data_IF_479483026916
#
_entry.id   IF_479483026916
#
_cell.length_a   1.000
_cell.length_b   1.000
_cell.length_c   1.000
_cell.angle_alpha   90.00
_cell.angle_beta   90.00
_cell.angle_gamma   90.00
#
_symmetry.space_group_name_H-M   'P 1'
#
loop_
_entity.id
_entity.type
_entity.pdbx_description
1 polymer ?
2 non-polymer ?
3 non-polymer ?
4 non-polymer ?
5 water ?
#
# COMPACT_ATOMS: atom_id res chain seq x y z
N UNK A 4 -21.14 -17.83 15.00
CA UNK A 4 -20.24 -16.60 15.13
C UNK A 4 -20.07 -15.84 13.81
N UNK A 5 -20.55 -14.57 13.72
CA UNK A 5 -20.65 -13.89 12.44
C UNK A 5 -19.31 -13.58 11.81
N UNK A 6 -19.29 -13.48 10.48
CA UNK A 6 -18.09 -13.03 9.77
C UNK A 6 -17.98 -11.51 9.87
N UNK A 7 -16.78 -10.97 10.06
CA UNK A 7 -16.63 -9.53 10.17
C UNK A 7 -16.89 -8.74 8.89
N UNK A 8 -17.32 -7.48 9.08
CA UNK A 8 -17.54 -6.50 7.97
C UNK A 8 -16.36 -5.54 7.94
N UNK A 9 -15.66 -5.45 9.06
CA UNK A 9 -14.47 -4.58 9.22
C UNK A 9 -13.45 -5.25 10.14
N UNK A 10 -12.19 -5.02 9.85
CA UNK A 10 -11.08 -5.42 10.74
C UNK A 10 -10.17 -4.23 10.98
N UNK A 11 -9.31 -4.35 11.97
CA UNK A 11 -8.25 -3.35 12.17
C UNK A 11 -6.91 -4.00 11.90
N UNK A 12 -6.06 -3.21 11.25
CA UNK A 12 -4.71 -3.64 10.80
C UNK A 12 -3.70 -2.68 11.39
N UNK A 13 -2.71 -3.22 12.06
CA UNK A 13 -1.51 -2.49 12.50
C UNK A 13 -0.43 -2.66 11.42
N UNK A 14 0.18 -1.56 11.06
CA UNK A 14 1.38 -1.50 10.20
C UNK A 14 2.50 -0.88 11.04
N UNK A 15 3.63 -1.56 11.14
CA UNK A 15 4.84 -0.99 11.74
C UNK A 15 5.98 -0.98 10.77
N UNK A 16 6.75 0.06 10.82
CA UNK A 16 8.02 0.14 10.05
C UNK A 16 9.12 0.67 10.97
N UNK A 17 10.20 -0.10 11.07
CA UNK A 17 11.34 0.27 11.93
C UNK A 17 12.65 -0.12 11.24
N UNK A 18 13.48 0.87 10.97
CA UNK A 18 14.89 0.62 10.61
C UNK A 18 15.66 0.51 11.92
N UNK A 19 16.10 -0.69 12.19
CA UNK A 19 16.69 -1.09 13.50
C UNK A 19 18.17 -0.70 13.60
N UNK A 20 18.80 -0.26 12.52
CA UNK A 20 20.20 0.22 12.57
C UNK A 20 21.14 -0.89 12.99
N UNK A 21 20.82 -2.12 12.59
CA UNK A 21 21.69 -3.30 12.79
C UNK A 21 21.97 -3.50 14.29
N UNK A 22 21.09 -3.04 15.15
CA UNK A 22 21.25 -3.24 16.60
C UNK A 22 20.08 -4.02 17.16
N UNK A 23 20.28 -4.86 18.18
CA UNK A 23 19.15 -5.57 18.78
C UNK A 23 18.20 -4.58 19.44
N UNK A 24 16.92 -4.95 19.53
CA UNK A 24 15.94 -4.06 20.12
C UNK A 24 16.09 -4.07 21.63
N UNK A 25 15.49 -3.09 22.31
CA UNK A 25 15.49 -3.07 23.76
C UNK A 25 14.48 -4.12 24.27
N UNK A 26 14.45 -4.30 25.59
CA UNK A 26 13.65 -5.34 26.28
C UNK A 26 12.17 -5.11 26.02
N UNK A 27 11.71 -3.86 25.98
CA UNK A 27 10.28 -3.55 25.84
C UNK A 27 10.05 -2.68 24.59
N UNK A 28 9.16 -3.16 23.71
CA UNK A 28 8.81 -2.43 22.47
C UNK A 28 7.28 -2.32 22.38
N UNK A 29 6.57 -2.56 23.47
CA UNK A 29 5.08 -2.57 23.49
C UNK A 29 4.53 -1.21 23.03
N UNK A 30 5.22 -0.09 23.27
CA UNK A 30 4.70 1.25 22.87
C UNK A 30 4.45 1.28 21.36
N UNK A 31 5.27 0.56 20.61
CA UNK A 31 5.11 0.55 19.14
C UNK A 31 3.73 -0.03 18.78
N UNK A 32 3.43 -1.19 19.29
CA UNK A 32 2.18 -1.93 18.96
C UNK A 32 0.96 -1.25 19.57
N UNK A 33 1.17 -0.42 20.58
CA UNK A 33 0.08 0.37 21.21
C UNK A 33 -0.09 1.72 20.53
N UNK A 34 0.69 2.06 19.50
CA UNK A 34 0.54 3.38 18.84
C UNK A 34 0.65 4.51 19.87
N UNK A 35 1.68 4.48 20.69
CA UNK A 35 1.96 5.51 21.72
C UNK A 35 3.25 6.26 21.36
N UNK A 36 3.25 7.57 21.52
CA UNK A 36 4.44 8.40 21.37
C UNK A 36 4.00 9.74 20.82
N UNK A 37 4.47 10.05 19.63
CA UNK A 37 4.19 11.36 18.99
C UNK A 37 3.32 11.10 17.76
N UNK A 38 2.57 12.10 17.38
CA UNK A 38 1.71 12.06 16.19
C UNK A 38 0.26 11.80 16.53
N UNK A 39 -0.38 11.08 15.64
CA UNK A 39 -1.78 10.63 15.86
C UNK A 39 -1.72 9.29 16.56
N UNK A 40 -1.98 9.33 17.88
CA UNK A 40 -1.79 8.18 18.75
C UNK A 40 -3.15 7.56 19.11
N UNK A 41 -3.08 6.33 19.56
CA UNK A 41 -4.26 5.53 19.92
C UNK A 41 -4.67 5.83 21.36
N UNK A 42 -5.97 5.82 21.57
CA UNK A 42 -6.59 6.07 22.88
C UNK A 42 -6.19 4.97 23.87
N UNK A 43 -5.84 5.37 25.06
CA UNK A 43 -5.48 4.42 26.15
C UNK A 43 -6.58 3.36 26.36
N UNK A 44 -7.83 3.72 26.14
CA UNK A 44 -8.96 2.84 26.47
C UNK A 44 -8.95 1.62 25.53
N UNK A 45 -8.17 1.68 24.44
CA UNK A 45 -8.08 0.61 23.42
C UNK A 45 -6.88 -0.33 23.68
N UNK A 46 -6.09 -0.08 24.73
CA UNK A 46 -4.79 -0.79 24.85
C UNK A 46 -4.94 -2.31 24.89
N UNK A 47 -6.02 -2.83 25.46
CA UNK A 47 -6.15 -4.30 25.57
C UNK A 47 -6.82 -4.92 24.34
N UNK A 48 -7.32 -4.10 23.44
CA UNK A 48 -8.09 -4.54 22.28
C UNK A 48 -7.08 -4.94 21.21
N UNK A 49 -6.99 -6.21 20.84
CA UNK A 49 -6.03 -6.60 19.81
C UNK A 49 -6.48 -6.11 18.42
N UNK A 50 -5.52 -5.72 17.59
CA UNK A 50 -5.76 -5.58 16.15
C UNK A 50 -5.98 -6.98 15.61
N UNK A 51 -6.69 -7.06 14.50
CA UNK A 51 -6.95 -8.36 13.84
C UNK A 51 -5.67 -8.91 13.19
N UNK A 52 -4.87 -8.02 12.60
CA UNK A 52 -3.67 -8.37 11.80
C UNK A 52 -2.60 -7.35 12.20
N UNK A 53 -1.39 -7.83 12.46
CA UNK A 53 -0.20 -7.00 12.71
C UNK A 53 0.79 -7.29 11.58
N UNK A 54 1.22 -6.24 10.91
CA UNK A 54 2.21 -6.36 9.83
C UNK A 54 3.44 -5.54 10.23
N UNK A 55 4.55 -6.23 10.41
CA UNK A 55 5.77 -5.61 10.97
C UNK A 55 6.89 -5.64 9.92
N UNK A 56 7.28 -4.45 9.46
CA UNK A 56 8.35 -4.24 8.48
C UNK A 56 9.58 -3.72 9.19
N UNK A 57 10.67 -4.42 9.03
CA UNK A 57 12.00 -3.96 9.53
C UNK A 57 13.00 -3.83 8.38
N UNK A 58 13.95 -2.93 8.61
CA UNK A 58 15.12 -2.68 7.74
C UNK A 58 16.35 -2.67 8.64
N UNK A 59 17.50 -3.06 8.08
CA UNK A 59 18.73 -3.17 8.87
C UNK A 59 18.45 -4.03 10.11
N UNK A 60 17.70 -5.12 9.94
CA UNK A 60 17.30 -6.03 11.03
C UNK A 60 18.41 -7.05 11.23
N UNK A 61 19.06 -7.05 12.41
CA UNK A 61 20.16 -7.97 12.70
C UNK A 61 19.75 -9.35 13.22
N UNK A 62 18.48 -9.53 13.52
CA UNK A 62 17.96 -10.72 14.21
C UNK A 62 17.63 -11.84 13.21
N UNK A 63 17.65 -13.07 13.68
CA UNK A 63 17.11 -14.20 12.91
C UNK A 63 15.58 -14.05 12.86
N UNK A 64 14.93 -14.69 11.89
CA UNK A 64 13.46 -14.76 11.87
C UNK A 64 12.96 -15.33 13.20
N UNK A 65 13.61 -16.38 13.68
CA UNK A 65 13.21 -17.02 14.95
C UNK A 65 13.26 -15.99 16.09
N UNK A 66 14.37 -15.27 16.20
CA UNK A 66 14.59 -14.34 17.33
C UNK A 66 13.57 -13.22 17.31
N UNK A 67 13.28 -12.69 16.13
CA UNK A 67 12.33 -11.57 15.98
C UNK A 67 10.91 -12.07 16.26
N UNK A 68 10.52 -13.21 15.72
CA UNK A 68 9.16 -13.80 15.95
C UNK A 68 8.92 -13.94 17.45
N UNK A 69 9.91 -14.49 18.16
CA UNK A 69 9.83 -14.65 19.62
C UNK A 69 9.47 -13.31 20.26
N UNK A 70 10.24 -12.27 19.93
CA UNK A 70 10.08 -10.93 20.55
C UNK A 70 8.70 -10.37 20.20
N UNK A 71 8.29 -10.53 18.96
CA UNK A 71 7.00 -9.94 18.53
C UNK A 71 5.85 -10.67 19.24
N UNK A 72 5.85 -11.99 19.20
CA UNK A 72 4.73 -12.77 19.79
C UNK A 72 4.68 -12.49 21.30
N UNK A 73 5.81 -12.42 22.01
CA UNK A 73 5.87 -12.10 23.45
C UNK A 73 5.23 -10.73 23.71
N UNK A 74 5.63 -9.76 22.89
CA UNK A 74 5.16 -8.36 23.05
C UNK A 74 3.63 -8.32 22.90
N UNK A 75 3.09 -8.93 21.87
CA UNK A 75 1.62 -8.89 21.67
C UNK A 75 0.95 -9.68 22.77
N UNK A 76 1.49 -10.83 23.19
CA UNK A 76 0.85 -11.60 24.27
C UNK A 76 0.77 -10.74 25.52
N UNK A 77 1.85 -10.04 25.83
CA UNK A 77 1.88 -9.17 27.02
C UNK A 77 0.78 -8.11 26.94
N UNK A 78 0.60 -7.53 25.79
CA UNK A 78 -0.39 -6.42 25.62
C UNK A 78 -1.81 -6.98 25.73
N UNK A 79 -2.08 -8.05 24.99
CA UNK A 79 -3.48 -8.46 24.62
C UNK A 79 -3.91 -9.72 25.34
N UNK A 80 -2.97 -10.48 25.90
CA UNK A 80 -3.18 -11.85 26.43
C UNK A 80 -3.63 -12.78 25.33
N UNK A 81 -3.34 -12.44 24.08
CA UNK A 81 -3.65 -13.33 22.92
C UNK A 81 -2.34 -13.87 22.37
N UNK A 82 -2.32 -15.15 22.01
CA UNK A 82 -1.18 -15.78 21.32
C UNK A 82 -1.42 -15.69 19.82
N UNK A 83 -0.73 -14.80 19.12
CA UNK A 83 -0.96 -14.55 17.68
C UNK A 83 -0.34 -15.68 16.85
N UNK A 84 -1.00 -16.01 15.75
CA UNK A 84 -0.56 -16.99 14.74
C UNK A 84 0.28 -16.27 13.69
N UNK A 85 1.35 -16.91 13.28
CA UNK A 85 2.22 -16.44 12.18
C UNK A 85 1.55 -16.76 10.84
N UNK A 86 1.20 -15.74 10.08
CA UNK A 86 0.65 -15.88 8.72
C UNK A 86 1.81 -16.08 7.74
N UNK A 87 2.81 -15.23 7.80
CA UNK A 87 3.93 -15.27 6.86
C UNK A 87 5.11 -14.49 7.44
N UNK A 88 6.30 -14.85 7.00
CA UNK A 88 7.53 -14.10 7.29
C UNK A 88 8.44 -14.25 6.07
N UNK A 89 8.99 -13.14 5.63
CA UNK A 89 9.91 -13.17 4.48
C UNK A 89 10.99 -12.12 4.65
N UNK A 90 12.22 -12.54 4.40
CA UNK A 90 13.42 -11.69 4.60
C UNK A 90 14.19 -11.65 3.28
N UNK A 91 14.61 -10.43 2.88
CA UNK A 91 15.61 -10.21 1.82
C UNK A 91 16.76 -9.45 2.46
N UNK A 92 17.92 -10.07 2.56
CA UNK A 92 19.08 -9.45 3.25
C UNK A 92 18.69 -9.09 4.67
N UNK A 93 18.57 -7.82 5.00
CA UNK A 93 18.22 -7.34 6.34
C UNK A 93 16.87 -6.60 6.30
N UNK A 94 16.06 -6.89 5.28
CA UNK A 94 14.72 -6.32 5.06
C UNK A 94 13.70 -7.43 5.32
N UNK A 95 12.81 -7.21 6.26
CA UNK A 95 11.92 -8.29 6.73
C UNK A 95 10.46 -7.83 6.87
N UNK A 96 9.56 -8.75 6.58
CA UNK A 96 8.14 -8.55 6.85
C UNK A 96 7.62 -9.75 7.64
N UNK A 97 6.87 -9.45 8.72
CA UNK A 97 6.17 -10.47 9.55
C UNK A 97 4.70 -10.10 9.52
N UNK A 98 3.85 -11.11 9.28
CA UNK A 98 2.39 -10.94 9.40
C UNK A 98 1.86 -11.89 10.46
N UNK A 99 1.31 -11.29 11.51
CA UNK A 99 0.65 -12.04 12.59
C UNK A 99 -0.86 -11.79 12.57
N UNK A 100 -1.65 -12.78 12.98
CA UNK A 100 -3.11 -12.61 13.04
C UNK A 100 -3.71 -13.27 14.28
N UNK A 101 -4.85 -12.77 14.72
CA UNK A 101 -5.60 -13.42 15.80
C UNK A 101 -5.82 -14.88 15.41
N UNK A 102 -5.80 -15.81 16.36
CA UNK A 102 -6.03 -17.22 16.06
C UNK A 102 -7.42 -17.46 15.45
N UNK A 103 -8.43 -16.67 15.82
CA UNK A 103 -9.80 -16.84 15.26
C UNK A 103 -9.79 -16.62 13.75
N UNK A 104 -8.71 -16.06 13.17
CA UNK A 104 -8.68 -15.72 11.74
C UNK A 104 -7.95 -16.77 10.92
N UNK A 105 -7.42 -17.80 11.56
CA UNK A 105 -6.59 -18.80 10.87
C UNK A 105 -7.39 -19.41 9.70
N UNK A 106 -8.68 -19.67 9.84
CA UNK A 106 -9.45 -20.32 8.72
C UNK A 106 -10.02 -19.26 7.78
N UNK A 107 -9.81 -17.96 8.01
CA UNK A 107 -10.31 -16.86 7.15
C UNK A 107 -9.21 -16.48 6.15
N UNK A 108 -7.98 -16.86 6.47
CA UNK A 108 -6.82 -16.39 5.69
C UNK A 108 -6.42 -17.53 4.76
N UNK A 109 -6.30 -17.25 3.46
CA UNK A 109 -5.84 -18.25 2.48
C UNK A 109 -5.00 -17.56 1.40
N UNK A 110 -4.51 -18.35 0.43
CA UNK A 110 -3.75 -17.83 -0.74
C UNK A 110 -2.63 -16.90 -0.28
N UNK A 111 -1.84 -17.37 0.67
CA UNK A 111 -0.71 -16.58 1.21
C UNK A 111 0.44 -16.63 0.21
N UNK A 112 0.96 -15.46 -0.13
CA UNK A 112 2.09 -15.30 -1.11
C UNK A 112 3.14 -14.40 -0.45
N UNK A 113 4.40 -14.68 -0.73
CA UNK A 113 5.55 -13.83 -0.34
C UNK A 113 6.42 -13.63 -1.57
N UNK A 114 7.10 -12.50 -1.63
CA UNK A 114 8.07 -12.24 -2.71
C UNK A 114 9.00 -11.10 -2.29
N UNK A 115 10.05 -10.92 -3.09
CA UNK A 115 11.02 -9.84 -2.87
C UNK A 115 11.49 -9.33 -4.24
N UNK A 116 11.91 -8.07 -4.22
CA UNK A 116 12.58 -7.42 -5.36
C UNK A 116 13.88 -6.79 -4.84
N UNK A 117 14.95 -7.07 -5.56
CA UNK A 117 16.27 -6.44 -5.35
C UNK A 117 16.40 -5.25 -6.29
N UNK A 118 16.70 -4.05 -5.78
CA UNK A 118 16.75 -2.84 -6.65
C UNK A 118 18.19 -2.55 -7.13
N UNK A 119 18.36 -1.72 -8.18
CA UNK A 119 19.71 -1.34 -8.64
C UNK A 119 20.43 -2.45 -9.40
N UNK A 120 21.58 -2.09 -9.96
CA UNK A 120 22.39 -2.91 -10.92
C UNK A 120 23.79 -2.90 -10.35
N UNK A 121 24.38 -4.09 -10.13
CA UNK A 121 25.78 -4.32 -9.71
C UNK A 121 26.09 -3.54 -8.43
N UNK A 122 26.71 -2.34 -8.53
CA UNK A 122 27.09 -1.42 -7.42
C UNK A 122 25.92 -1.19 -6.46
N UNK A 123 24.76 -0.80 -7.02
CA UNK A 123 23.51 -0.45 -6.28
C UNK A 123 22.64 -1.70 -6.04
N UNK A 124 23.09 -2.92 -6.45
CA UNK A 124 22.39 -4.19 -6.11
C UNK A 124 23.14 -4.84 -4.94
N UNK A 125 22.44 -5.14 -3.84
CA UNK A 125 23.07 -5.94 -2.78
C UNK A 125 22.68 -5.55 -1.36
N UNK A 126 21.92 -4.45 -1.16
CA UNK A 126 21.23 -4.34 0.15
C UNK A 126 19.86 -3.66 0.10
N UNK A 127 19.43 -3.00 -0.98
CA UNK A 127 18.14 -2.25 -1.01
C UNK A 127 17.12 -3.07 -1.84
N UNK A 128 15.86 -2.92 -1.51
CA UNK A 128 14.80 -3.63 -2.19
C UNK A 128 13.56 -3.63 -1.37
N UNK A 129 12.77 -4.68 -1.58
CA UNK A 129 11.47 -4.81 -0.90
C UNK A 129 11.17 -6.26 -0.65
N UNK A 130 10.40 -6.46 0.38
CA UNK A 130 9.72 -7.75 0.58
C UNK A 130 8.20 -7.50 0.61
N UNK A 131 7.43 -8.53 0.31
CA UNK A 131 5.97 -8.40 0.35
C UNK A 131 5.26 -9.66 0.74
N UNK A 132 4.05 -9.46 1.27
CA UNK A 132 3.10 -10.54 1.62
C UNK A 132 1.75 -10.16 1.06
N UNK A 133 1.04 -11.14 0.53
CA UNK A 133 -0.39 -11.02 0.24
C UNK A 133 -1.15 -12.23 0.70
N UNK A 134 -2.45 -12.05 0.94
CA UNK A 134 -3.35 -13.16 1.20
C UNK A 134 -4.78 -12.65 1.01
N UNK A 135 -5.69 -13.59 1.01
CA UNK A 135 -7.14 -13.35 1.07
C UNK A 135 -7.57 -13.43 2.54
N UNK A 136 -8.40 -12.51 2.97
CA UNK A 136 -9.09 -12.55 4.26
C UNK A 136 -10.56 -12.67 3.90
N UNK A 137 -11.13 -13.85 3.97
CA UNK A 137 -12.50 -14.09 3.42
C UNK A 137 -12.52 -13.59 1.97
N UNK A 138 -13.39 -12.66 1.60
CA UNK A 138 -13.52 -12.24 0.18
C UNK A 138 -12.66 -11.04 -0.15
N UNK A 139 -11.75 -10.65 0.75
CA UNK A 139 -10.98 -9.42 0.57
C UNK A 139 -9.51 -9.76 0.36
N UNK A 140 -8.91 -9.17 -0.67
CA UNK A 140 -7.47 -9.36 -0.99
C UNK A 140 -6.65 -8.24 -0.32
N UNK A 141 -5.62 -8.65 0.42
CA UNK A 141 -4.74 -7.74 1.19
C UNK A 141 -3.30 -7.91 0.68
N UNK A 142 -2.63 -6.81 0.43
CA UNK A 142 -1.20 -6.80 0.07
C UNK A 142 -0.43 -5.84 0.97
N UNK A 143 0.82 -6.19 1.21
CA UNK A 143 1.70 -5.48 2.15
C UNK A 143 3.08 -5.49 1.53
N UNK A 144 3.68 -4.31 1.43
CA UNK A 144 5.05 -4.14 0.90
C UNK A 144 5.88 -3.38 1.95
N UNK A 145 7.03 -3.94 2.27
CA UNK A 145 8.05 -3.26 3.09
C UNK A 145 9.26 -3.01 2.19
N UNK A 146 9.56 -1.77 1.95
CA UNK A 146 10.68 -1.38 1.06
C UNK A 146 11.73 -0.57 1.82
N UNK A 147 12.99 -0.86 1.53
CA UNK A 147 14.15 -0.05 1.97
C UNK A 147 14.71 0.53 0.67
N UNK A 148 14.45 1.80 0.45
CA UNK A 148 14.85 2.44 -0.80
C UNK A 148 16.22 3.12 -0.62
N UNK A 149 16.76 3.53 -1.76
CA UNK A 149 18.08 4.15 -1.86
C UNK A 149 18.17 5.28 -0.83
N UNK A 150 19.34 5.40 -0.17
CA UNK A 150 19.55 6.50 0.80
C UNK A 150 20.18 7.71 0.11
N UNK A 151 20.22 8.80 0.84
CA UNK A 151 20.96 10.01 0.45
C UNK A 151 20.01 11.07 -0.03
N UNK A 152 20.18 12.29 0.47
CA UNK A 152 19.35 13.44 0.07
C UNK A 152 19.35 13.69 -1.45
N UNK A 153 20.44 13.40 -2.15
CA UNK A 153 20.58 13.75 -3.58
C UNK A 153 20.00 12.66 -4.48
N UNK A 154 19.36 11.62 -3.94
CA UNK A 154 18.94 10.43 -4.73
C UNK A 154 17.43 10.21 -4.76
N UNK A 155 16.64 11.27 -4.76
CA UNK A 155 15.18 11.07 -4.79
C UNK A 155 14.80 10.40 -6.13
N UNK A 156 15.48 10.71 -7.24
CA UNK A 156 15.10 10.07 -8.53
C UNK A 156 15.36 8.56 -8.44
N UNK A 157 16.45 8.14 -7.79
CA UNK A 157 16.75 6.70 -7.66
C UNK A 157 15.67 6.07 -6.79
N UNK A 158 15.25 6.74 -5.74
CA UNK A 158 14.14 6.20 -4.92
C UNK A 158 12.90 5.99 -5.80
N UNK A 159 12.60 6.94 -6.66
CA UNK A 159 11.37 6.83 -7.49
C UNK A 159 11.55 5.64 -8.44
N UNK A 160 12.76 5.46 -8.95
CA UNK A 160 13.08 4.30 -9.85
C UNK A 160 12.93 3.00 -9.07
N UNK A 161 13.40 2.98 -7.82
CA UNK A 161 13.29 1.79 -6.97
C UNK A 161 11.79 1.45 -6.78
N UNK A 162 10.96 2.47 -6.51
CA UNK A 162 9.50 2.28 -6.36
C UNK A 162 8.94 1.64 -7.64
N UNK A 163 9.33 2.13 -8.80
CA UNK A 163 8.73 1.61 -10.06
C UNK A 163 9.20 0.16 -10.29
N UNK A 164 10.45 -0.19 -9.96
CA UNK A 164 10.89 -1.61 -10.13
C UNK A 164 10.12 -2.50 -9.16
N UNK A 165 9.97 -2.05 -7.91
CA UNK A 165 9.25 -2.88 -6.91
C UNK A 165 7.83 -3.09 -7.41
N UNK A 166 7.15 -2.04 -7.85
CA UNK A 166 5.75 -2.08 -8.32
C UNK A 166 5.62 -3.10 -9.46
N UNK A 167 6.57 -3.01 -10.40
CA UNK A 167 6.52 -3.87 -11.60
C UNK A 167 6.78 -5.33 -11.29
N UNK A 168 7.74 -5.61 -10.41
CA UNK A 168 8.29 -6.96 -10.36
C UNK A 168 7.95 -7.77 -9.13
N UNK A 169 7.32 -7.17 -8.15
CA UNK A 169 6.92 -7.91 -6.96
C UNK A 169 5.70 -8.74 -7.39
N UNK A 170 5.80 -10.06 -7.22
CA UNK A 170 4.81 -11.05 -7.70
C UNK A 170 3.96 -11.48 -6.53
N UNK A 171 2.83 -10.85 -6.33
CA UNK A 171 1.92 -11.19 -5.23
C UNK A 171 0.50 -11.28 -5.77
N UNK A 172 -0.43 -11.86 -5.00
CA UNK A 172 -1.85 -11.89 -5.38
C UNK A 172 -2.09 -12.89 -6.49
N UNK A 173 -3.23 -12.70 -7.12
CA UNK A 173 -3.81 -13.68 -8.09
C UNK A 173 -3.04 -13.57 -9.41
N UNK A 174 -2.30 -14.60 -9.77
CA UNK A 174 -1.53 -14.64 -11.04
C UNK A 174 -2.45 -14.57 -12.26
N UNK A 175 -3.75 -14.89 -12.12
CA UNK A 175 -4.69 -14.79 -13.27
C UNK A 175 -4.89 -13.33 -13.64
N UNK A 176 -4.56 -12.40 -12.71
CA UNK A 176 -4.68 -10.96 -12.99
C UNK A 176 -3.45 -10.51 -13.78
N UNK A 177 -3.19 -11.14 -14.92
CA UNK A 177 -1.87 -11.01 -15.58
C UNK A 177 -1.60 -9.58 -16.03
N UNK A 178 -2.54 -8.74 -16.50
CA UNK A 178 -2.19 -7.38 -16.91
C UNK A 178 -1.89 -6.41 -15.75
N UNK A 179 -2.10 -6.86 -14.53
CA UNK A 179 -2.17 -5.93 -13.38
C UNK A 179 -0.96 -6.11 -12.47
N UNK A 180 -0.38 -4.98 -12.07
CA UNK A 180 0.70 -4.99 -11.05
C UNK A 180 0.12 -4.91 -9.64
N UNK A 181 0.99 -4.95 -8.63
CA UNK A 181 0.47 -4.95 -7.22
C UNK A 181 -0.43 -3.75 -6.94
N UNK A 182 -0.31 -2.65 -7.68
CA UNK A 182 -1.16 -1.45 -7.43
C UNK A 182 -2.63 -1.65 -7.84
N UNK A 183 -2.96 -2.78 -8.46
CA UNK A 183 -4.37 -3.11 -8.78
C UNK A 183 -4.80 -4.48 -8.26
N UNK A 184 -3.94 -5.29 -7.68
CA UNK A 184 -4.29 -6.68 -7.34
C UNK A 184 -5.04 -6.84 -6.01
N UNK A 185 -5.11 -5.81 -5.17
CA UNK A 185 -5.61 -5.93 -3.79
C UNK A 185 -6.72 -4.94 -3.51
N UNK A 186 -7.71 -5.39 -2.75
CA UNK A 186 -8.74 -4.51 -2.20
C UNK A 186 -8.07 -3.39 -1.40
N UNK A 187 -7.06 -3.76 -0.60
CA UNK A 187 -6.28 -2.83 0.26
C UNK A 187 -4.80 -3.18 0.10
N UNK A 188 -3.99 -2.21 -0.31
CA UNK A 188 -2.53 -2.38 -0.43
C UNK A 188 -1.89 -1.38 0.54
N UNK A 189 -0.99 -1.85 1.37
CA UNK A 189 -0.21 -1.01 2.31
C UNK A 189 1.24 -1.11 1.90
N UNK A 190 1.85 0.03 1.71
CA UNK A 190 3.26 0.14 1.33
C UNK A 190 3.92 1.07 2.34
N UNK A 191 4.96 0.53 2.93
CA UNK A 191 5.63 1.14 4.08
C UNK A 191 7.11 0.77 3.98
N UNK A 192 7.88 1.42 4.85
CA UNK A 192 9.30 1.07 4.99
C UNK A 192 10.16 2.29 5.28
N UNK A 193 11.48 2.06 5.21
CA UNK A 193 12.46 3.16 5.12
C UNK A 193 12.52 3.61 3.67
N UNK A 194 11.56 4.47 3.30
CA UNK A 194 11.50 5.01 1.93
C UNK A 194 12.61 6.03 1.70
N UNK A 195 13.23 6.56 2.77
CA UNK A 195 14.51 7.30 2.63
C UNK A 195 14.38 8.65 1.96
N UNK A 196 13.15 9.17 1.76
CA UNK A 196 13.01 10.56 1.28
C UNK A 196 13.33 11.52 2.42
N UNK A 197 13.96 12.65 2.05
CA UNK A 197 14.55 13.59 2.99
C UNK A 197 13.87 14.95 2.94
N UNK A 198 14.15 15.72 3.97
CA UNK A 198 13.76 17.16 4.00
C UNK A 198 14.83 17.95 3.26
N UNK A 199 14.43 18.48 2.13
CA UNK A 199 15.34 19.09 1.14
C UNK A 199 15.49 20.58 1.47
N UNK A 200 16.33 20.86 2.41
CA UNK A 200 16.70 22.23 2.81
C UNK A 200 18.23 22.32 2.81
N UNK A 201 18.83 23.53 2.77
CA UNK A 201 20.27 23.60 2.76
C UNK A 201 20.88 23.06 4.04
N UNK A 202 22.06 22.47 3.92
CA UNK A 202 22.70 21.79 5.06
C UNK A 202 23.04 22.83 6.13
N UNK A 203 23.31 24.08 5.77
CA UNK A 203 23.58 25.17 6.73
C UNK A 203 22.33 25.49 7.58
N UNK A 204 21.15 25.01 7.19
CA UNK A 204 19.92 25.21 7.99
C UNK A 204 19.72 24.09 9.02
N UNK A 205 20.67 23.20 9.26
CA UNK A 205 20.46 22.06 10.17
C UNK A 205 19.97 22.53 11.54
N UNK A 206 20.61 23.52 12.14
CA UNK A 206 20.27 23.88 13.56
C UNK A 206 18.89 24.54 13.53
N UNK A 207 18.56 25.27 12.48
CA UNK A 207 17.21 25.87 12.33
C UNK A 207 16.15 24.77 12.30
N UNK A 208 16.41 23.75 11.50
CA UNK A 208 15.50 22.56 11.41
C UNK A 208 15.32 21.97 12.82
N UNK A 209 16.41 21.69 13.52
CA UNK A 209 16.34 21.13 14.87
C UNK A 209 15.50 22.03 15.77
N UNK A 210 15.65 23.35 15.68
CA UNK A 210 14.86 24.22 16.58
C UNK A 210 13.38 24.17 16.15
N UNK A 211 13.06 24.08 14.85
CA UNK A 211 11.65 23.91 14.44
C UNK A 211 11.07 22.62 15.06
N UNK A 212 11.83 21.53 15.01
CA UNK A 212 11.40 20.24 15.59
C UNK A 212 11.13 20.39 17.10
N UNK A 213 12.04 21.05 17.82
CA UNK A 213 11.90 21.23 19.27
C UNK A 213 10.64 22.05 19.60
N UNK A 214 10.17 22.89 18.69
CA UNK A 214 8.94 23.71 18.83
C UNK A 214 7.71 22.95 18.31
N UNK A 215 7.88 21.74 17.78
CA UNK A 215 6.81 20.94 17.15
C UNK A 215 6.16 21.73 16.02
N UNK A 216 6.95 22.45 15.25
CA UNK A 216 6.49 23.29 14.11
C UNK A 216 7.00 22.59 12.86
N UNK A 217 6.17 21.73 12.30
CA UNK A 217 6.63 20.86 11.19
C UNK A 217 6.29 21.43 9.82
N UNK A 218 5.47 22.48 9.73
CA UNK A 218 4.90 22.90 8.43
C UNK A 218 6.00 23.24 7.42
N UNK A 219 6.98 24.04 7.81
CA UNK A 219 8.03 24.53 6.89
C UNK A 219 8.99 23.38 6.60
N UNK A 220 9.00 22.34 7.43
CA UNK A 220 9.81 21.15 7.10
C UNK A 220 9.05 20.25 6.11
N UNK A 221 7.79 19.91 6.39
CA UNK A 221 6.97 19.04 5.47
C UNK A 221 6.84 19.67 4.08
N UNK A 222 6.85 20.99 3.96
CA UNK A 222 6.72 21.65 2.62
C UNK A 222 7.97 21.31 1.79
N UNK A 223 9.05 20.80 2.40
CA UNK A 223 10.29 20.40 1.69
C UNK A 223 10.53 18.90 1.75
N UNK A 224 9.56 18.13 2.25
CA UNK A 224 9.72 16.66 2.31
C UNK A 224 9.67 16.12 0.89
N UNK A 225 10.69 15.34 0.51
CA UNK A 225 10.77 14.92 -0.87
C UNK A 225 9.65 13.96 -1.24
N UNK A 226 9.15 13.14 -0.32
CA UNK A 226 8.06 12.21 -0.72
C UNK A 226 6.79 13.03 -0.98
N UNK A 227 6.46 13.99 -0.12
CA UNK A 227 5.26 14.82 -0.36
C UNK A 227 5.43 15.59 -1.69
N UNK A 228 6.58 16.19 -1.95
CA UNK A 228 6.76 17.02 -3.15
C UNK A 228 6.79 16.13 -4.40
N UNK A 229 7.44 14.98 -4.37
CA UNK A 229 7.44 14.09 -5.55
C UNK A 229 6.03 13.53 -5.80
N UNK A 230 5.28 13.21 -4.76
CA UNK A 230 3.89 12.76 -4.95
C UNK A 230 3.06 13.88 -5.53
N UNK A 231 3.26 15.10 -5.07
CA UNK A 231 2.46 16.22 -5.58
C UNK A 231 2.70 16.38 -7.09
N UNK A 232 3.94 16.14 -7.55
CA UNK A 232 4.32 16.27 -8.96
C UNK A 232 4.12 14.96 -9.72
N UNK A 233 3.42 14.00 -9.12
CA UNK A 233 3.05 12.71 -9.76
C UNK A 233 4.29 11.99 -10.26
N UNK A 234 5.38 12.04 -9.49
CA UNK A 234 6.63 11.32 -9.85
C UNK A 234 6.71 9.95 -9.19
N UNK A 235 5.87 9.71 -8.18
CA UNK A 235 5.98 8.48 -7.38
C UNK A 235 4.67 8.34 -6.59
N UNK A 236 4.31 7.10 -6.27
CA UNK A 236 3.17 6.77 -5.39
C UNK A 236 1.89 7.42 -5.91
N UNK A 237 1.67 7.38 -7.22
CA UNK A 237 0.43 7.91 -7.82
C UNK A 237 -0.74 7.06 -7.29
N UNK A 238 -1.76 7.74 -6.78
CA UNK A 238 -3.04 7.16 -6.33
C UNK A 238 -2.89 6.45 -4.99
N UNK A 239 -1.81 6.71 -4.26
CA UNK A 239 -1.71 6.29 -2.85
C UNK A 239 -2.09 7.43 -1.91
N UNK A 240 -2.43 7.06 -0.70
CA UNK A 240 -2.78 7.99 0.40
C UNK A 240 -1.72 7.89 1.49
N UNK A 241 -1.54 8.97 2.22
CA UNK A 241 -0.76 8.99 3.48
C UNK A 241 -1.51 9.89 4.45
N UNK A 242 -1.58 9.50 5.73
CA UNK A 242 -2.15 10.34 6.80
C UNK A 242 -1.21 11.55 7.04
N UNK A 243 -1.78 12.66 7.47
CA UNK A 243 -1.00 13.86 7.78
C UNK A 243 0.05 13.47 8.82
N UNK A 244 1.26 13.99 8.64
CA UNK A 244 2.38 13.76 9.57
C UNK A 244 2.33 14.81 10.67
N UNK A 245 2.26 14.36 11.94
CA UNK A 245 2.19 15.25 13.11
C UNK A 245 3.21 14.81 14.16
N UNK A 246 4.19 14.02 13.76
CA UNK A 246 5.27 13.53 14.63
C UNK A 246 6.60 14.10 14.10
N UNK A 247 7.60 14.15 14.97
CA UNK A 247 8.94 14.66 14.61
C UNK A 247 9.59 13.73 13.59
N UNK A 248 10.53 14.26 12.79
CA UNK A 248 11.34 13.41 11.92
C UNK A 248 11.90 12.22 12.68
N UNK A 249 11.89 11.03 12.04
CA UNK A 249 12.26 9.77 12.68
C UNK A 249 13.73 9.41 12.48
N UNK A 250 14.46 10.26 11.81
CA UNK A 250 15.87 10.01 11.41
C UNK A 250 16.55 11.37 11.41
N UNK A 251 17.84 11.51 11.70
CA UNK A 251 18.76 10.53 12.19
C UNK A 251 19.11 10.87 13.64
N UNK A 252 18.81 9.99 14.57
CA UNK A 252 19.02 10.21 16.02
C UNK A 252 20.38 9.64 16.46
N UNK A 253 20.96 10.27 17.47
CA UNK A 253 22.00 9.63 18.29
C UNK A 253 21.31 8.46 19.01
N UNK A 254 21.95 7.31 19.06
CA UNK A 254 21.37 6.13 19.75
C UNK A 254 21.32 6.36 21.26
N UNK A 255 20.38 5.69 21.93
CA UNK A 255 20.20 5.61 23.40
C UNK A 255 19.60 6.90 24.01
N UNK A 256 19.32 7.92 23.23
CA UNK A 256 18.46 9.05 23.64
C UNK A 256 17.50 9.38 22.49
N UNK A 257 16.52 10.26 22.65
CA UNK A 257 15.91 10.94 21.46
C UNK A 257 16.13 12.44 21.53
N UNK A 258 17.05 12.88 22.36
CA UNK A 258 17.27 14.32 22.61
C UNK A 258 18.08 14.96 21.47
N UNK A 259 18.74 14.15 20.63
CA UNK A 259 19.72 14.68 19.66
C UNK A 259 19.60 14.03 18.28
N UNK A 260 19.47 14.88 17.29
CA UNK A 260 19.68 14.54 15.87
C UNK A 260 21.16 14.63 15.54
N UNK A 261 21.65 13.55 14.98
CA UNK A 261 23.02 13.39 14.44
C UNK A 261 22.95 13.59 12.92
N UNK A 262 23.30 14.80 12.47
CA UNK A 262 23.15 15.17 11.06
C UNK A 262 24.49 15.40 10.36
N UNK A 263 25.57 15.66 11.07
CA UNK A 263 26.84 16.12 10.46
C UNK A 263 27.45 15.02 9.59
N UNK A 264 28.20 15.43 8.57
CA UNK A 264 28.88 14.47 7.67
C UNK A 264 30.03 13.82 8.45
N UNK A 265 30.17 12.51 8.27
CA UNK A 265 31.17 11.66 8.98
C UNK A 265 31.72 10.64 7.97
N UNK A 266 32.88 10.07 8.21
CA UNK A 266 33.35 8.98 7.33
C UNK A 266 32.26 7.91 7.26
N UNK A 267 31.63 7.58 8.40
CA UNK A 267 30.62 6.51 8.49
C UNK A 267 29.40 6.81 7.58
N UNK A 268 29.14 8.08 7.26
CA UNK A 268 28.00 8.45 6.36
C UNK A 268 28.43 8.66 4.90
N UNK A 269 29.67 8.34 4.57
CA UNK A 269 30.18 8.64 3.24
C UNK A 269 30.33 10.15 3.06
N UNK A 270 30.57 10.86 4.15
CA UNK A 270 30.72 12.33 4.13
C UNK A 270 29.43 12.95 3.58
N UNK A 271 28.30 12.34 3.93
CA UNK A 271 26.96 12.91 3.63
C UNK A 271 26.36 13.50 4.89
N UNK A 272 25.64 14.58 4.74
CA UNK A 272 24.74 15.09 5.80
C UNK A 272 23.47 14.24 5.81
N UNK A 273 22.95 14.06 7.00
CA UNK A 273 21.60 13.46 7.21
C UNK A 273 20.77 14.47 7.98
N UNK A 274 20.30 15.52 7.32
CA UNK A 274 19.35 16.45 7.94
C UNK A 274 18.14 15.64 8.42
N UNK A 275 17.56 16.03 9.58
CA UNK A 275 16.37 15.36 10.10
C UNK A 275 15.29 15.21 9.03
N UNK A 276 14.79 13.99 8.92
CA UNK A 276 13.87 13.60 7.83
C UNK A 276 12.85 12.56 8.27
N UNK A 277 11.78 12.56 7.54
CA UNK A 277 10.74 11.54 7.67
C UNK A 277 11.06 10.40 6.69
N UNK A 278 12.06 9.61 7.05
CA UNK A 278 12.46 8.45 6.22
C UNK A 278 11.42 7.30 6.23
N UNK A 279 10.70 7.19 7.33
CA UNK A 279 9.99 5.96 7.73
C UNK A 279 8.49 6.21 7.60
N UNK A 280 7.84 5.55 6.64
CA UNK A 280 6.51 6.02 6.18
C UNK A 280 5.56 4.86 5.99
N UNK A 281 4.28 5.16 6.04
CA UNK A 281 3.20 4.20 5.72
C UNK A 281 2.18 4.86 4.77
N UNK A 282 2.04 4.30 3.58
CA UNK A 282 1.04 4.72 2.59
C UNK A 282 0.10 3.56 2.29
N UNK A 283 -1.04 3.85 1.66
CA UNK A 283 -1.96 2.78 1.25
C UNK A 283 -2.71 3.17 0.00
N UNK A 284 -3.35 2.16 -0.58
CA UNK A 284 -4.20 2.33 -1.75
C UNK A 284 -5.26 1.26 -1.66
N UNK A 285 -6.51 1.67 -1.62
CA UNK A 285 -7.64 0.74 -1.58
C UNK A 285 -8.47 0.99 -2.83
N UNK A 286 -9.23 -0.02 -3.23
CA UNK A 286 -10.17 0.10 -4.35
C UNK A 286 -11.19 1.17 -4.00
N UNK A 287 -11.73 1.79 -5.05
CA UNK A 287 -12.72 2.85 -4.87
C UNK A 287 -13.91 2.42 -4.01
N UNK A 288 -14.30 3.30 -3.08
CA UNK A 288 -15.52 3.17 -2.25
C UNK A 288 -15.45 1.96 -1.33
N UNK A 289 -14.25 1.49 -1.00
CA UNK A 289 -14.05 0.54 0.12
C UNK A 289 -13.67 1.34 1.35
N UNK A 290 -14.27 0.99 2.46
CA UNK A 290 -13.97 1.64 3.77
C UNK A 290 -12.49 1.42 4.12
N UNK A 291 -11.76 2.50 4.35
CA UNK A 291 -10.42 2.40 4.95
C UNK A 291 -10.21 3.72 5.68
N UNK A 292 -9.94 3.63 6.96
CA UNK A 292 -9.76 4.85 7.79
C UNK A 292 -8.49 4.67 8.63
N UNK A 293 -7.58 5.61 8.49
CA UNK A 293 -6.39 5.66 9.36
C UNK A 293 -6.79 6.11 10.76
N UNK A 294 -6.49 5.27 11.75
CA UNK A 294 -6.83 5.48 13.18
C UNK A 294 -5.61 6.01 13.95
N UNK A 295 -4.39 5.79 13.45
CA UNK A 295 -3.15 6.27 14.13
C UNK A 295 -2.05 6.34 13.08
N UNK A 296 -1.17 7.31 13.28
CA UNK A 296 0.04 7.47 12.46
C UNK A 296 1.02 8.28 13.29
N UNK A 297 2.09 7.62 13.75
CA UNK A 297 2.98 8.26 14.72
C UNK A 297 4.30 7.58 14.87
N UNK A 298 5.10 8.08 15.78
CA UNK A 298 6.38 7.43 16.09
C UNK A 298 6.51 7.23 17.61
N UNK A 299 7.24 6.19 18.00
CA UNK A 299 7.51 5.94 19.42
C UNK A 299 8.60 6.91 19.88
N UNK A 300 8.59 7.21 21.17
CA UNK A 300 9.53 8.12 21.86
C UNK A 300 10.51 7.33 22.76
N UNK A 301 10.22 6.06 23.05
CA UNK A 301 10.93 5.33 24.12
C UNK A 301 11.73 4.14 23.60
N UNK A 302 11.86 3.98 22.29
CA UNK A 302 12.65 2.87 21.66
C UNK A 302 13.85 3.53 20.97
N UNK A 303 15.03 3.33 21.54
CA UNK A 303 16.18 4.25 21.26
C UNK A 303 17.42 3.48 20.83
N UNK A 304 17.31 2.20 20.50
CA UNK A 304 18.48 1.38 20.08
C UNK A 304 18.96 1.73 18.69
N UNK A 305 18.10 2.31 17.84
CA UNK A 305 18.46 2.59 16.45
C UNK A 305 18.62 4.10 16.28
N UNK A 306 19.18 4.49 15.16
CA UNK A 306 19.22 5.93 14.76
C UNK A 306 17.90 6.31 14.06
N UNK A 307 16.98 5.36 13.95
CA UNK A 307 15.60 5.64 13.53
C UNK A 307 14.65 5.33 14.69
N UNK A 308 13.56 6.09 14.80
CA UNK A 308 12.44 5.68 15.65
C UNK A 308 11.46 4.84 14.86
N UNK A 309 10.85 3.82 15.51
CA UNK A 309 9.75 3.07 14.93
C UNK A 309 8.55 3.98 14.61
N UNK A 310 7.86 3.63 13.52
CA UNK A 310 6.64 4.29 13.04
C UNK A 310 5.53 3.22 13.09
N UNK A 311 4.37 3.67 13.53
CA UNK A 311 3.14 2.89 13.56
C UNK A 311 2.09 3.59 12.72
N UNK A 312 1.21 2.77 12.19
CA UNK A 312 -0.04 3.23 11.59
C UNK A 312 -1.09 2.14 11.80
N UNK A 313 -2.34 2.54 12.10
CA UNK A 313 -3.43 1.57 12.24
C UNK A 313 -4.57 2.01 11.31
N UNK A 314 -5.31 1.02 10.87
CA UNK A 314 -6.41 1.21 9.92
C UNK A 314 -7.62 0.37 10.36
N UNK A 315 -8.80 0.94 10.16
CA UNK A 315 -10.05 0.18 10.01
C UNK A 315 -10.22 -0.09 8.51
N UNK A 316 -10.41 -1.34 8.14
CA UNK A 316 -10.50 -1.74 6.72
C UNK A 316 -11.76 -2.58 6.51
N UNK A 317 -12.59 -2.19 5.55
CA UNK A 317 -13.74 -3.02 5.14
C UNK A 317 -13.30 -4.34 4.53
N UNK A 318 -14.01 -5.39 4.91
CA UNK A 318 -13.85 -6.76 4.40
C UNK A 318 -15.22 -7.32 4.08
N UNK A 319 -15.20 -8.34 3.23
CA UNK A 319 -16.41 -9.02 2.75
C UNK A 319 -16.29 -10.52 3.00
N UNK A 320 -17.43 -11.17 2.98
CA UNK A 320 -17.58 -12.62 3.28
C UNK A 320 -17.23 -13.42 2.04
N UNK A 321 -16.98 -14.73 2.24
CA UNK A 321 -16.84 -15.75 1.18
C UNK A 321 -18.27 -16.18 0.79
N UNK A 322 -18.85 -15.41 -0.13
CA UNK A 322 -20.27 -15.51 -0.51
C UNK A 322 -20.49 -16.82 -1.27
N UNK A 323 -21.55 -17.51 -0.88
CA UNK A 323 -22.08 -18.75 -1.53
C UNK A 323 -23.59 -18.51 -1.75
N UNK A 324 -24.04 -18.66 -2.99
CA UNK A 324 -25.48 -18.80 -3.33
C UNK A 324 -25.80 -20.23 -3.81
N UNK A 325 -27.08 -20.44 -4.09
CA UNK A 325 -27.61 -21.69 -4.74
C UNK A 325 -26.97 -21.87 -6.12
N UNK A 326 -26.62 -20.74 -6.77
CA UNK A 326 -26.03 -20.62 -8.13
C UNK A 326 -24.49 -20.59 -7.99
N UNK A 327 -23.87 -19.41 -8.15
CA UNK A 327 -22.40 -19.29 -8.05
C UNK A 327 -21.94 -19.35 -6.59
N UNK A 328 -20.65 -19.69 -6.29
CA UNK A 328 -19.69 -20.17 -7.29
C UNK A 328 -20.04 -21.47 -8.03
N UNK A 329 -19.53 -21.60 -9.26
CA UNK A 329 -19.61 -22.82 -10.08
C UNK A 329 -20.49 -22.69 -11.30
N UNK A 330 -21.26 -21.59 -11.37
CA UNK A 330 -22.25 -21.25 -12.43
C UNK A 330 -22.52 -19.74 -12.36
N UNK A 331 -23.20 -19.16 -13.35
CA UNK A 331 -23.64 -17.73 -13.34
C UNK A 331 -25.00 -17.67 -12.64
N UNK A 332 -25.44 -16.46 -12.28
CA UNK A 332 -26.80 -16.18 -11.75
C UNK A 332 -27.53 -15.31 -12.78
N UNK A 333 -28.46 -15.91 -13.53
CA UNK A 333 -29.10 -15.25 -14.69
C UNK A 333 -29.66 -13.88 -14.27
N UNK A 334 -29.98 -13.67 -12.98
CA UNK A 334 -30.61 -12.40 -12.52
C UNK A 334 -29.61 -11.22 -12.57
N UNK A 335 -28.31 -11.48 -12.54
CA UNK A 335 -27.27 -10.42 -12.48
C UNK A 335 -26.75 -10.05 -13.85
N UNK A 336 -26.50 -8.76 -14.11
CA UNK A 336 -25.76 -8.39 -15.32
C UNK A 336 -25.08 -7.02 -15.13
N UNK A 337 -23.99 -6.82 -15.83
CA UNK A 337 -23.28 -5.51 -15.82
C UNK A 337 -23.16 -5.05 -17.27
N UNK A 338 -23.73 -3.90 -17.59
CA UNK A 338 -23.70 -3.35 -18.95
C UNK A 338 -22.95 -2.02 -18.91
N UNK A 339 -22.26 -1.74 -20.01
CA UNK A 339 -21.44 -0.51 -20.19
C UNK A 339 -21.93 0.25 -21.42
N UNK A 340 -22.18 1.54 -21.27
CA UNK A 340 -22.79 2.37 -22.33
C UNK A 340 -21.82 3.51 -22.61
N UNK A 341 -21.71 3.97 -23.87
CA UNK A 341 -21.05 5.26 -24.23
C UNK A 341 -19.66 5.26 -23.54
N UNK A 342 -18.89 4.15 -23.61
CA UNK A 342 -17.52 4.08 -23.01
C UNK A 342 -16.44 4.44 -24.01
N UNK A 343 -15.44 5.15 -23.50
CA UNK A 343 -14.22 5.37 -24.29
C UNK A 343 -13.03 5.52 -23.37
N UNK A 344 -11.91 5.11 -23.92
CA UNK A 344 -10.60 5.25 -23.30
C UNK A 344 -9.90 6.43 -23.99
N UNK A 345 -9.23 7.25 -23.22
CA UNK A 345 -8.40 8.34 -23.76
C UNK A 345 -6.97 7.94 -23.40
N UNK A 346 -6.11 7.79 -24.39
CA UNK A 346 -4.74 7.31 -24.09
C UNK A 346 -3.72 8.35 -24.46
N UNK A 347 -2.61 8.38 -23.71
CA UNK A 347 -1.46 9.29 -23.97
C UNK A 347 -0.50 8.74 -25.03
N UNK A 348 -0.62 7.51 -25.44
CA UNK A 348 0.26 6.85 -26.43
C UNK A 348 0.28 7.59 -27.76
N UNK A 349 1.43 7.58 -28.40
CA UNK A 349 1.68 8.15 -29.73
C UNK A 349 1.48 7.02 -30.74
N UNK A 350 1.19 5.79 -30.28
CA UNK A 350 1.08 4.60 -31.15
C UNK A 350 -0.31 4.58 -31.81
N UNK A 351 -0.43 3.90 -32.94
CA UNK A 351 -1.72 3.72 -33.68
C UNK A 351 -1.93 2.24 -34.04
N UNK A 352 -2.05 1.36 -33.04
CA UNK A 352 -2.55 -0.05 -33.11
C UNK A 352 -4.05 0.02 -32.73
N UNK A 353 -4.78 -1.04 -33.02
CA UNK A 353 -6.13 -1.24 -32.45
C UNK A 353 -5.98 -1.67 -30.99
N UNK A 354 -7.01 -1.39 -30.20
CA UNK A 354 -7.06 -1.74 -28.76
C UNK A 354 -8.34 -2.52 -28.46
N UNK A 355 -8.25 -3.41 -27.49
CA UNK A 355 -9.40 -4.09 -26.88
C UNK A 355 -9.29 -3.98 -25.37
N UNK A 356 -10.39 -4.29 -24.67
CA UNK A 356 -10.45 -4.31 -23.20
C UNK A 356 -10.49 -5.74 -22.67
N UNK A 357 -9.94 -5.89 -21.48
CA UNK A 357 -10.20 -7.10 -20.65
C UNK A 357 -10.79 -6.62 -19.34
N UNK A 358 -11.86 -7.30 -18.94
CA UNK A 358 -12.57 -7.09 -17.66
C UNK A 358 -12.21 -8.25 -16.75
N UNK A 359 -11.57 -7.95 -15.61
CA UNK A 359 -11.24 -8.99 -14.62
C UNK A 359 -11.93 -8.73 -13.29
N UNK A 360 -12.55 -9.74 -12.72
CA UNK A 360 -13.19 -9.61 -11.40
C UNK A 360 -13.48 -10.98 -10.80
N UNK A 361 -13.32 -11.07 -9.48
CA UNK A 361 -13.82 -12.18 -8.63
C UNK A 361 -15.30 -12.47 -8.85
N UNK A 362 -16.08 -11.52 -9.34
CA UNK A 362 -17.53 -11.79 -9.53
C UNK A 362 -17.77 -12.46 -10.88
N UNK A 363 -16.74 -12.68 -11.71
CA UNK A 363 -16.87 -13.36 -13.04
C UNK A 363 -16.20 -14.73 -12.97
N UNK A 364 -16.66 -15.71 -13.75
CA UNK A 364 -16.02 -17.07 -13.73
C UNK A 364 -14.61 -16.96 -14.29
N UNK A 365 -14.42 -16.13 -15.31
CA UNK A 365 -13.09 -15.79 -15.85
C UNK A 365 -13.13 -14.45 -16.55
N UNK A 366 -11.97 -13.91 -16.92
CA UNK A 366 -11.93 -12.53 -17.48
C UNK A 366 -12.62 -12.53 -18.85
N UNK A 367 -13.11 -11.35 -19.21
CA UNK A 367 -13.85 -11.14 -20.49
C UNK A 367 -13.04 -10.21 -21.38
N UNK A 368 -12.91 -10.59 -22.65
CA UNK A 368 -12.20 -9.80 -23.65
C UNK A 368 -13.23 -9.16 -24.58
N UNK A 369 -13.11 -7.84 -24.77
CA UNK A 369 -14.04 -7.08 -25.65
C UNK A 369 -13.55 -7.20 -27.09
N UNK A 370 -14.38 -6.73 -28.02
CA UNK A 370 -13.95 -6.54 -29.41
C UNK A 370 -13.13 -5.25 -29.41
N UNK A 371 -12.45 -5.01 -30.52
CA UNK A 371 -11.64 -3.79 -30.69
C UNK A 371 -12.54 -2.56 -30.67
N UNK A 372 -12.07 -1.51 -30.01
CA UNK A 372 -12.65 -0.16 -30.14
C UNK A 372 -12.28 0.50 -31.45
N UNK A 373 -12.87 1.68 -31.65
CA UNK A 373 -12.70 2.52 -32.85
C UNK A 373 -11.87 3.74 -32.46
N UNK A 374 -10.67 3.84 -33.04
CA UNK A 374 -9.73 4.93 -32.73
C UNK A 374 -10.24 6.19 -33.39
N UNK A 375 -10.29 7.27 -32.62
CA UNK A 375 -10.44 8.63 -33.17
C UNK A 375 -9.28 9.45 -32.61
N UNK A 376 -9.00 10.58 -33.25
CA UNK A 376 -8.08 11.62 -32.74
C UNK A 376 -8.90 12.58 -31.88
N UNK A 377 -8.41 12.90 -30.68
CA UNK A 377 -9.00 13.91 -29.78
C UNK A 377 -8.56 15.32 -30.17
N UNK A 378 -9.29 16.33 -29.67
CA UNK A 378 -9.10 17.76 -29.97
C UNK A 378 -7.62 18.13 -29.77
N UNK A 379 -7.03 17.76 -28.63
CA UNK A 379 -5.69 18.21 -28.18
C UNK A 379 -4.64 17.15 -28.56
N UNK A 380 -4.81 16.45 -29.69
CA UNK A 380 -3.79 15.56 -30.29
C UNK A 380 -3.94 14.08 -29.91
N UNK A 381 -4.70 13.75 -28.85
CA UNK A 381 -4.65 12.43 -28.15
C UNK A 381 -5.40 11.32 -28.89
N UNK A 382 -5.13 10.07 -28.54
CA UNK A 382 -5.89 8.91 -29.07
C UNK A 382 -7.15 8.69 -28.23
N UNK A 383 -8.32 8.62 -28.87
CA UNK A 383 -9.59 8.28 -28.19
C UNK A 383 -10.04 6.93 -28.74
N UNK A 384 -10.16 5.93 -27.87
CA UNK A 384 -10.63 4.60 -28.29
C UNK A 384 -12.11 4.52 -27.91
N UNK A 385 -12.99 4.55 -28.91
CA UNK A 385 -14.47 4.55 -28.71
C UNK A 385 -14.95 3.08 -28.68
N UNK A 386 -15.65 2.71 -27.63
CA UNK A 386 -16.27 1.38 -27.51
C UNK A 386 -17.78 1.51 -27.71
N UNK A 387 -18.31 2.74 -27.71
CA UNK A 387 -19.76 3.03 -27.77
C UNK A 387 -20.60 2.08 -26.88
N UNK A 388 -21.49 1.31 -27.52
CA UNK A 388 -22.46 0.38 -26.87
C UNK A 388 -22.04 -1.04 -27.24
N UNK A 389 -20.78 -1.23 -27.65
CA UNK A 389 -20.23 -2.49 -28.21
C UNK A 389 -19.72 -3.43 -27.10
N UNK A 390 -19.48 -2.94 -25.86
CA UNK A 390 -18.78 -3.75 -24.82
C UNK A 390 -19.70 -4.91 -24.45
N UNK A 391 -19.13 -6.06 -24.06
CA UNK A 391 -19.94 -7.20 -23.64
C UNK A 391 -20.80 -6.89 -22.40
N UNK A 392 -21.89 -7.63 -22.30
CA UNK A 392 -22.73 -7.74 -21.08
C UNK A 392 -22.06 -8.76 -20.16
N UNK A 393 -21.61 -8.34 -18.98
CA UNK A 393 -20.87 -9.24 -18.05
C UNK A 393 -21.86 -10.02 -17.19
N UNK A 394 -21.58 -11.30 -16.97
CA UNK A 394 -22.46 -12.26 -16.24
C UNK A 394 -21.85 -12.63 -14.91
N UNK A 395 -22.25 -11.97 -13.80
CA UNK A 395 -21.67 -12.27 -12.51
C UNK A 395 -22.17 -13.63 -12.01
N UNK A 396 -21.37 -14.26 -11.16
CA UNK A 396 -21.60 -15.62 -10.63
C UNK A 396 -22.72 -15.56 -9.58
N UNK A 397 -22.89 -14.41 -8.95
CA UNK A 397 -23.89 -14.18 -7.87
C UNK A 397 -24.62 -12.85 -8.16
N UNK A 398 -25.93 -12.81 -7.97
CA UNK A 398 -26.77 -11.64 -8.40
C UNK A 398 -27.22 -10.86 -7.17
N UNK A 399 -27.04 -11.44 -5.97
CA UNK A 399 -27.49 -10.84 -4.69
C UNK A 399 -26.83 -9.48 -4.62
N UNK A 400 -27.60 -8.39 -4.40
CA UNK A 400 -26.99 -7.06 -4.37
C UNK A 400 -26.05 -6.87 -3.18
N UNK A 401 -26.27 -7.58 -2.09
CA UNK A 401 -25.37 -7.53 -0.91
C UNK A 401 -23.98 -8.05 -1.25
N UNK A 402 -23.87 -8.88 -2.27
CA UNK A 402 -22.54 -9.34 -2.79
C UNK A 402 -22.07 -8.37 -3.88
N UNK A 403 -22.94 -8.11 -4.86
CA UNK A 403 -22.49 -7.57 -6.18
C UNK A 403 -22.12 -6.10 -6.00
N UNK A 404 -22.85 -5.36 -5.16
CA UNK A 404 -22.53 -3.93 -4.97
C UNK A 404 -21.19 -3.74 -4.22
N UNK A 405 -20.64 -4.78 -3.61
CA UNK A 405 -19.33 -4.73 -2.95
C UNK A 405 -18.17 -5.12 -3.88
N UNK A 406 -18.44 -5.44 -5.13
CA UNK A 406 -17.38 -5.95 -6.04
C UNK A 406 -16.78 -4.78 -6.82
N UNK A 407 -15.74 -5.10 -7.58
CA UNK A 407 -14.98 -4.19 -8.42
C UNK A 407 -14.62 -4.89 -9.73
N UNK A 408 -14.53 -4.11 -10.79
CA UNK A 408 -14.09 -4.60 -12.12
C UNK A 408 -12.77 -3.92 -12.44
N UNK A 409 -11.74 -4.75 -12.59
CA UNK A 409 -10.46 -4.25 -13.14
C UNK A 409 -10.55 -4.20 -14.65
N UNK A 410 -10.01 -3.15 -15.24
CA UNK A 410 -10.03 -2.99 -16.72
C UNK A 410 -8.60 -2.81 -17.20
N UNK A 411 -8.22 -3.58 -18.22
CA UNK A 411 -6.96 -3.38 -18.97
C UNK A 411 -7.31 -3.05 -20.41
N UNK A 412 -6.63 -2.05 -20.95
CA UNK A 412 -6.75 -1.74 -22.41
C UNK A 412 -5.48 -2.27 -23.07
N UNK A 413 -5.65 -3.20 -24.00
CA UNK A 413 -4.52 -3.96 -24.60
C UNK A 413 -4.42 -3.71 -26.09
N UNK A 414 -3.17 -3.65 -26.56
CA UNK A 414 -2.88 -3.56 -28.00
C UNK A 414 -3.26 -4.88 -28.67
N UNK A 415 -4.01 -4.83 -29.76
CA UNK A 415 -4.30 -6.03 -30.58
C UNK A 415 -3.00 -6.60 -31.20
N UNK A 416 -2.03 -5.75 -31.51
CA UNK A 416 -0.76 -6.11 -32.19
C UNK A 416 0.09 -6.93 -31.22
N UNK A 417 0.17 -6.50 -29.96
CA UNK A 417 1.21 -7.02 -29.03
C UNK A 417 0.61 -7.78 -27.85
N UNK A 418 -0.67 -7.61 -27.62
CA UNK A 418 -1.42 -8.09 -26.44
C UNK A 418 -0.83 -7.54 -25.13
N UNK A 419 -0.10 -6.44 -25.18
CA UNK A 419 0.44 -5.82 -23.97
C UNK A 419 -0.55 -4.76 -23.50
N UNK A 420 -0.70 -4.66 -22.18
CA UNK A 420 -1.49 -3.60 -21.52
C UNK A 420 -0.85 -2.23 -21.74
N UNK A 421 -1.67 -1.27 -22.15
CA UNK A 421 -1.31 0.15 -22.21
C UNK A 421 -1.88 0.92 -21.01
N UNK A 422 -2.78 0.34 -20.25
CA UNK A 422 -3.38 1.04 -19.13
C UNK A 422 -4.28 0.11 -18.33
N UNK A 423 -4.25 0.30 -17.03
CA UNK A 423 -5.02 -0.52 -16.06
C UNK A 423 -5.76 0.43 -15.14
N UNK A 424 -6.97 0.04 -14.76
CA UNK A 424 -7.72 0.77 -13.73
C UNK A 424 -8.85 -0.08 -13.16
N UNK A 425 -9.66 0.54 -12.33
CA UNK A 425 -10.63 -0.19 -11.50
C UNK A 425 -11.90 0.64 -11.34
N UNK A 426 -13.02 -0.07 -11.49
CA UNK A 426 -14.40 0.49 -11.37
C UNK A 426 -15.11 -0.18 -10.20
N UNK A 427 -15.59 0.61 -9.25
CA UNK A 427 -16.47 0.12 -8.14
C UNK A 427 -17.90 -0.12 -8.63
N UNK A 428 -18.50 -1.21 -8.13
CA UNK A 428 -19.93 -1.53 -8.37
C UNK A 428 -20.77 -1.03 -7.19
N UNK A 429 -20.21 -0.21 -6.31
CA UNK A 429 -20.96 0.38 -5.14
C UNK A 429 -21.76 1.56 -5.67
N UNK A 430 -22.77 1.28 -6.48
CA UNK A 430 -23.46 2.34 -7.26
C UNK A 430 -24.52 3.02 -6.42
N UNK A 431 -24.92 4.20 -6.83
CA UNK A 431 -26.02 4.96 -6.18
C UNK A 431 -27.38 4.31 -6.47
N UNK A 432 -27.48 3.52 -7.54
CA UNK A 432 -28.74 2.94 -8.04
C UNK A 432 -28.44 1.70 -8.88
N UNK A 433 -29.39 0.78 -8.95
CA UNK A 433 -29.33 -0.36 -9.93
C UNK A 433 -30.35 -0.12 -11.06
N UNK A 434 -30.18 -0.82 -12.17
CA UNK A 434 -31.12 -0.70 -13.30
C UNK A 434 -31.16 0.75 -13.79
N UNK A 435 -30.10 1.51 -13.60
CA UNK A 435 -30.03 2.97 -13.89
C UNK A 435 -28.70 3.23 -14.58
N UNK A 436 -28.66 4.02 -15.65
CA UNK A 436 -27.35 4.41 -16.26
C UNK A 436 -26.68 5.46 -15.39
N UNK A 437 -25.47 5.18 -14.96
CA UNK A 437 -24.69 6.07 -14.08
C UNK A 437 -23.30 6.22 -14.66
N UNK A 438 -22.71 7.42 -14.48
CA UNK A 438 -21.34 7.67 -14.91
C UNK A 438 -20.34 6.76 -14.17
N UNK A 439 -19.36 6.24 -14.92
CA UNK A 439 -18.18 5.57 -14.33
C UNK A 439 -16.91 6.24 -14.87
N UNK A 440 -15.81 6.05 -14.13
CA UNK A 440 -14.52 6.70 -14.42
C UNK A 440 -13.45 5.93 -13.68
N UNK A 441 -12.32 5.74 -14.33
CA UNK A 441 -11.06 5.40 -13.63
C UNK A 441 -9.93 6.04 -14.43
N UNK A 442 -8.90 6.53 -13.75
CA UNK A 442 -7.63 6.77 -14.42
C UNK A 442 -7.06 5.43 -14.86
N UNK A 443 -6.17 5.47 -15.86
CA UNK A 443 -5.45 4.27 -16.34
C UNK A 443 -3.96 4.51 -16.12
N UNK A 444 -3.28 3.50 -15.59
CA UNK A 444 -1.84 3.55 -15.35
C UNK A 444 -1.22 2.34 -16.03
N UNK A 445 0.09 2.44 -16.25
CA UNK A 445 0.92 1.30 -16.67
C UNK A 445 2.27 1.51 -16.00
N UNK A 446 2.78 0.46 -15.37
CA UNK A 446 3.96 0.59 -14.50
C UNK A 446 3.76 1.70 -13.46
N UNK A 447 2.51 1.94 -13.07
CA UNK A 447 2.20 2.88 -11.97
C UNK A 447 2.23 4.34 -12.41
N UNK A 448 2.40 4.61 -13.73
CA UNK A 448 2.42 5.96 -14.30
C UNK A 448 1.13 6.19 -15.08
N UNK A 449 0.61 7.41 -15.04
CA UNK A 449 -0.64 7.72 -15.75
C UNK A 449 -0.49 7.57 -17.27
N UNK A 450 -1.38 6.83 -17.90
CA UNK A 450 -1.32 6.57 -19.37
C UNK A 450 -2.61 7.00 -20.06
N UNK A 451 -3.62 7.37 -19.29
CA UNK A 451 -4.92 7.65 -19.90
C UNK A 451 -6.04 7.60 -18.90
N UNK A 452 -7.24 7.49 -19.43
CA UNK A 452 -8.49 7.49 -18.66
C UNK A 452 -9.50 6.56 -19.33
N UNK A 453 -10.39 5.99 -18.57
CA UNK A 453 -11.57 5.26 -19.08
C UNK A 453 -12.82 5.87 -18.43
N UNK A 454 -13.80 6.18 -19.26
CA UNK A 454 -15.06 6.75 -18.71
C UNK A 454 -16.22 6.30 -19.59
N UNK A 455 -17.42 6.38 -19.02
CA UNK A 455 -18.63 6.00 -19.74
C UNK A 455 -19.72 5.85 -18.76
N UNK A 456 -20.67 4.97 -19.03
CA UNK A 456 -21.78 4.75 -18.09
C UNK A 456 -21.87 3.26 -17.84
N UNK A 457 -22.42 2.93 -16.70
CA UNK A 457 -22.69 1.54 -16.28
C UNK A 457 -24.18 1.41 -15.98
N UNK A 458 -24.68 0.21 -16.09
CA UNK A 458 -26.06 -0.16 -15.68
C UNK A 458 -25.94 -1.55 -15.04
N UNK A 459 -26.20 -1.63 -13.74
CA UNK A 459 -26.07 -2.88 -12.97
C UNK A 459 -27.44 -3.47 -12.64
N UNK A 460 -27.65 -4.74 -13.02
CA UNK A 460 -28.86 -5.51 -12.67
C UNK A 460 -28.50 -6.46 -11.53
N UNK A 461 -29.18 -6.36 -10.39
CA UNK A 461 -29.05 -7.35 -9.30
C UNK A 461 -30.36 -8.10 -9.20
N UNK A 462 -30.45 -9.06 -8.29
CA UNK A 462 -31.68 -9.84 -8.07
C UNK A 462 -32.75 -8.98 -7.37
N UNK A 463 -32.42 -7.77 -6.91
CA UNK A 463 -33.42 -6.79 -6.36
C UNK A 463 -33.70 -5.67 -7.39
X LIG B 1 0.52 -16.25 -4.15
X LIG B 1 -0.65 -16.51 -4.98
X LIG B 1 -0.67 -17.17 -6.10
X LIG B 1 -2.00 -17.19 -6.52
X LIG B 1 -2.69 -16.56 -5.61
X LIG B 1 -4.13 -16.28 -5.56
X LIG B 1 -4.60 -15.21 -4.79
X LIG B 1 -5.96 -14.95 -4.72
X LIG B 1 -6.84 -15.71 -5.43
X LIG B 1 -6.37 -16.78 -6.19
X LIG B 1 -5.02 -17.07 -6.27
X LIG B 1 -1.88 -16.08 -4.61
X LIG B 1 1.74 -16.64 -4.44
X LIG C 1 23.08 12.91 -0.24
X LIG C 1 24.27 13.77 -0.01
X LIG C 1 22.90 12.15 -1.57
X LIG C 1 23.47 10.80 -1.72
X LIG D 1 -13.59 -7.04 -1.61
X LIG D 1 -13.80 -7.28 -0.18
X LIG D 1 -14.35 -5.49 -1.98
X LIG D 1 -14.80 -8.08 -2.46
X LIG E 1 -11.20 -8.23 -7.75
X LIG E 1 -12.56 -8.77 -8.12
X LIG E 1 -11.00 -6.81 -8.74
X LIG E 1 -10.07 -9.29 -8.62
X LIG F 1 -7.61 3.68 -10.13
X LIG F 1 -7.09 2.29 -9.94
X LIG F 1 -6.83 4.70 -8.86
X LIG F 1 -9.29 3.68 -9.51
#
# INVERSE_FOLDING_TARGET
SMEQPEPDMITIFIGTWNMGNAPPPKKITSWFLSKGQGKTRDDSADYIPHDIYVIGTQEDPLSEKEWLEILKHSLQEITSVTFKTVAIHTLWNIRIVVLAKPEHENRISHICTDNVKTGIANTLGNKGAVGVSFMFNGTSLGFVNSHLTSGSEKKLRRNQNYMNILRFLALGDKKLSPFNITHRFTHLFWFGDLNYRVDLPTWEAETIIQKIKQQQYADLLSHDQLLTERREQKVFLHFEEEEITFAPTYRFERLTRDKYAYTKQKATGMKYNLPSWCDRVLWKSYPLVHVVCQSYGSTSDIMTSDHSPVFATFEAGVTSQFVSKNGPGTVDSQGQIEFLRCYATLKTKSQTKFYLEFHSSCLESFVKSQEGENEEGSEGELVVKFGETLPKLKPIISDPEYLLDQHILISIKSSDSDESYGEGCIALRLEATETQLPIYTPLTHHGELTGHFQGEIKLQTSQ
YBU C1 C2 N1 N2 C3 C4 C5 C6 C7 C8 C9 O1 N3
EDO C1 O1 C2 O2
DMS S O C1 C2
DMS S O C1 C2
DMS S O C1 C2
#
